data_IF_733524959233
#
_entry.id   IF_733524959233
#
_cell.length_a   1.000
_cell.length_b   1.000
_cell.length_c   1.000
_cell.angle_alpha   90.00
_cell.angle_beta   90.00
_cell.angle_gamma   90.00
#
_symmetry.space_group_name_H-M   'P 1'
#
loop_
_entity.id
_entity.type
_entity.pdbx_description
1 polymer ?
#
# COMPACT_ATOMS: atom_id res chain seq x y z
N UNK A 1 68.40 0.47 -65.72
CA UNK A 1 66.76 -0.13 -66.08
C UNK A 1 66.61 -0.01 -64.54
N UNK A 2 67.65 0.44 -63.09
CA UNK A 2 66.86 -0.04 -61.79
C UNK A 2 65.80 1.21 -61.10
N UNK A 3 65.72 2.74 -61.71
CA UNK A 3 64.99 3.52 -60.87
C UNK A 3 63.36 3.52 -61.29
N UNK A 4 63.20 3.17 -62.46
CA UNK A 4 61.72 2.98 -62.66
C UNK A 4 60.81 1.94 -61.90
N UNK A 5 62.16 1.04 -61.11
CA UNK A 5 61.79 -0.18 -60.16
C UNK A 5 61.49 -0.01 -58.71
N UNK A 6 62.28 1.24 -58.52
CA UNK A 6 62.10 1.49 -56.94
C UNK A 6 61.14 2.82 -56.82
N UNK A 7 60.15 3.10 -57.91
CA UNK A 7 59.31 4.37 -58.09
C UNK A 7 58.21 3.56 -57.94
N UNK A 8 57.99 2.54 -58.39
CA UNK A 8 56.93 1.37 -58.41
C UNK A 8 56.33 0.79 -56.97
N UNK A 9 57.45 0.17 -56.48
CA UNK A 9 57.38 -0.33 -55.25
C UNK A 9 57.30 0.75 -54.18
N UNK A 10 57.38 2.17 -54.19
CA UNK A 10 57.29 2.96 -53.72
C UNK A 10 56.06 3.77 -53.29
N UNK A 11 55.42 3.82 -54.61
CA UNK A 11 53.91 3.83 -55.12
C UNK A 11 53.11 3.08 -54.28
N UNK A 12 53.42 1.07 -54.79
CA UNK A 12 52.56 0.53 -54.13
C UNK A 12 52.74 0.21 -52.87
N UNK A 13 53.72 0.83 -52.07
CA UNK A 13 53.54 0.64 -50.54
C UNK A 13 52.80 1.78 -49.88
N UNK A 14 52.71 3.12 -50.89
CA UNK A 14 52.03 4.14 -50.47
C UNK A 14 50.21 3.50 -50.77
N UNK A 15 50.06 3.16 -51.78
CA UNK A 15 48.34 2.58 -51.55
C UNK A 15 48.35 1.77 -50.99
N UNK A 16 49.27 0.97 -50.36
CA UNK A 16 48.58 -0.44 -49.27
C UNK A 16 48.61 0.31 -47.71
N UNK A 17 49.35 1.11 -47.61
CA UNK A 17 49.07 2.17 -46.01
C UNK A 17 47.99 3.13 -46.60
N UNK A 18 47.39 3.46 -47.53
CA UNK A 18 46.29 4.01 -47.56
C UNK A 18 44.86 3.04 -47.73
N UNK A 19 45.18 1.95 -48.08
CA UNK A 19 43.81 0.81 -48.06
C UNK A 19 43.59 0.62 -46.72
N UNK A 20 44.88 -0.07 -45.86
CA UNK A 20 44.50 -0.12 -44.57
C UNK A 20 44.19 1.10 -43.96
N UNK A 21 44.43 2.02 -43.66
CA UNK A 21 43.96 3.41 -43.33
C UNK A 21 42.36 3.38 -43.28
N UNK A 22 41.73 3.33 -44.66
CA UNK A 22 40.47 3.13 -44.95
C UNK A 22 39.99 1.86 -44.32
N UNK A 23 40.49 1.05 -44.00
CA UNK A 23 39.81 0.04 -43.80
C UNK A 23 39.56 0.36 -42.10
N UNK A 24 40.49 0.95 -41.33
CA UNK A 24 40.64 0.97 -39.77
C UNK A 24 39.35 2.39 -39.61
N UNK A 25 39.35 3.09 -40.56
CA UNK A 25 38.78 4.05 -40.87
C UNK A 25 37.29 3.58 -40.78
N UNK A 26 36.79 2.60 -41.65
CA UNK A 26 35.35 2.22 -41.69
C UNK A 26 35.00 1.04 -40.66
N UNK A 27 35.89 0.67 -39.79
CA UNK A 27 35.37 -0.38 -38.54
C UNK A 27 35.13 0.89 -37.39
N UNK A 28 36.07 2.20 -37.20
CA UNK A 28 35.73 2.88 -36.53
C UNK A 28 34.39 3.73 -36.34
N UNK A 29 33.88 4.20 -37.34
CA UNK A 29 32.24 4.72 -38.01
C UNK A 29 31.85 3.36 -38.10
N UNK A 30 32.05 2.29 -37.94
CA UNK A 30 31.20 1.12 -37.65
C UNK A 30 30.68 0.89 -36.12
N UNK A 31 31.74 1.16 -35.43
CA UNK A 31 31.94 0.78 -33.94
C UNK A 31 31.11 1.75 -33.32
N UNK A 32 31.35 3.06 -33.79
CA UNK A 32 30.35 4.57 -33.16
C UNK A 32 29.11 4.59 -33.44
N UNK A 33 28.84 3.76 -34.86
CA UNK A 33 27.24 3.61 -35.37
C UNK A 33 26.54 2.41 -33.89
N UNK A 34 27.32 1.72 -33.83
CA UNK A 34 26.76 0.65 -33.27
C UNK A 34 26.75 0.54 -31.51
N UNK A 35 27.85 1.32 -31.39
CA UNK A 35 27.39 1.80 -30.16
C UNK A 35 26.64 3.18 -29.61
N UNK A 36 26.10 4.25 -30.15
CA UNK A 36 25.70 4.70 -30.36
C UNK A 36 23.53 4.26 -30.38
N UNK A 37 23.71 3.24 -31.03
CA UNK A 37 22.42 2.09 -31.27
C UNK A 37 22.29 1.86 -30.00
N UNK A 38 23.09 0.99 -29.65
CA UNK A 38 23.37 0.59 -28.06
C UNK A 38 23.05 1.45 -27.17
N UNK A 39 23.22 2.61 -27.05
CA UNK A 39 23.28 3.54 -25.81
C UNK A 39 21.66 3.79 -26.28
N UNK A 40 20.94 4.14 -27.33
CA UNK A 40 19.92 4.62 -27.57
C UNK A 40 18.59 3.13 -27.33
N UNK A 41 18.89 1.94 -27.79
CA UNK A 41 18.31 1.07 -26.75
C UNK A 41 18.33 0.67 -25.22
N UNK A 42 19.59 1.18 -24.90
CA UNK A 42 19.95 1.23 -23.37
C UNK A 42 18.97 2.28 -22.93
N UNK A 43 18.54 3.88 -23.06
CA UNK A 43 17.66 4.81 -22.72
C UNK A 43 16.14 4.80 -22.85
N UNK A 44 15.79 3.52 -24.26
CA UNK A 44 14.65 3.15 -24.53
C UNK A 44 14.07 2.09 -23.16
N UNK A 45 14.99 1.30 -23.01
CA UNK A 45 14.66 0.22 -22.12
C UNK A 45 14.52 0.61 -20.49
N UNK A 46 15.28 1.62 -20.14
CA UNK A 46 15.64 2.58 -18.84
C UNK A 46 13.74 3.30 -19.00
N UNK A 47 14.03 3.90 -19.92
CA UNK A 47 12.68 4.59 -19.61
C UNK A 47 11.06 3.55 -19.70
N UNK A 48 11.59 2.39 -20.68
CA UNK A 48 10.07 1.64 -20.32
C UNK A 48 10.21 1.16 -19.02
N UNK A 49 11.12 0.66 -18.46
CA UNK A 49 11.17 -0.03 -17.06
C UNK A 49 10.90 1.03 -15.93
N UNK A 50 10.82 2.66 -16.39
CA UNK A 50 10.53 3.78 -15.75
C UNK A 50 9.00 4.12 -15.92
N UNK A 51 8.55 3.77 -16.77
CA UNK A 51 6.85 3.72 -16.99
C UNK A 51 5.88 2.85 -16.55
N UNK A 52 7.32 1.40 -16.34
CA UNK A 52 6.13 0.36 -15.93
C UNK A 52 6.29 0.29 -13.88
N UNK A 53 7.02 0.63 -13.58
CA UNK A 53 7.26 1.58 -12.48
C UNK A 53 6.90 2.30 -11.24
N UNK A 54 6.35 3.19 -12.47
CA UNK A 54 4.87 4.26 -12.16
C UNK A 54 3.79 4.34 -11.98
N UNK A 55 3.10 2.97 -10.47
CA UNK A 55 1.69 2.89 -10.98
C UNK A 55 0.67 3.54 -11.21
N UNK A 56 0.08 3.13 -12.36
CA UNK A 56 -1.31 3.89 -13.06
C UNK A 56 -1.75 4.98 -11.24
N UNK A 57 -1.49 6.27 -11.71
CA UNK A 57 -2.16 6.95 -10.32
C UNK A 57 -3.59 7.34 -10.69
N UNK A 58 -4.58 6.43 -9.82
CA UNK A 58 -6.02 5.67 -9.72
C UNK A 58 -6.48 7.20 -9.20
N UNK A 59 -6.86 8.01 -10.22
CA UNK A 59 -7.10 9.50 -9.46
C UNK A 59 -8.04 9.13 -8.33
N UNK A 60 -8.06 9.91 -7.69
CA UNK A 60 -8.67 9.45 -5.49
C UNK A 60 -10.26 9.74 -6.38
N UNK A 61 -10.78 10.33 -7.09
CA UNK A 61 -12.20 9.97 -7.44
C UNK A 61 -12.40 8.80 -8.20
N UNK A 62 -11.90 8.03 -8.86
CA UNK A 62 -12.38 6.76 -9.16
C UNK A 62 -12.47 5.35 -8.43
N UNK A 63 -10.74 5.51 -7.88
CA UNK A 63 -11.22 4.55 -6.60
C UNK A 63 -12.43 4.94 -5.62
N UNK A 64 -12.46 6.33 -5.43
CA UNK A 64 -13.36 6.46 -4.31
C UNK A 64 -14.60 5.99 -4.58
N UNK A 65 -15.12 5.65 -5.87
CA UNK A 65 -16.58 5.22 -6.43
C UNK A 65 -16.92 3.64 -6.15
N UNK A 66 -15.83 2.86 -5.93
CA UNK A 66 -16.05 1.62 -5.37
C UNK A 66 -16.29 1.08 -4.28
N UNK A 67 -15.04 1.41 -3.25
CA UNK A 67 -15.53 1.25 -1.90
C UNK A 67 -16.48 2.65 -1.07
N UNK A 68 -16.90 3.38 -1.82
CA UNK A 68 -17.93 4.11 -1.22
C UNK A 68 -19.38 3.29 -0.93
N UNK A 69 -19.59 2.85 -1.80
CA UNK A 69 -20.93 1.88 -1.26
C UNK A 69 -21.14 0.68 -0.34
N UNK A 70 -19.82 0.43 -0.25
CA UNK A 70 -20.13 -0.79 0.63
C UNK A 70 -20.86 -0.30 1.89
N UNK A 71 -22.10 -0.83 2.63
CA UNK A 71 -22.19 -0.56 3.67
C UNK A 71 -21.46 -1.16 5.34
N UNK A 72 -21.65 -0.26 6.38
CA UNK A 72 -20.96 -1.18 7.29
C UNK A 72 -21.13 -1.69 8.04
N UNK A 73 -22.55 -2.22 7.77
CA UNK A 73 -22.80 -3.96 7.78
C UNK A 73 -23.93 -4.43 6.73
N UNK A 74 -24.21 -5.89 6.55
CA UNK A 74 -25.17 -5.72 5.91
C UNK A 74 -26.56 -5.42 6.13
N UNK A 75 -27.41 -4.70 5.31
CA UNK A 75 -28.62 -4.07 6.31
C UNK A 75 -28.70 -2.81 6.56
N UNK A 76 -26.89 -2.29 6.55
CA UNK A 76 -27.30 -0.65 7.16
C UNK A 76 -27.53 0.22 6.70
N UNK A 77 -28.59 1.25 6.93
CA UNK A 77 -29.29 2.18 6.05
C UNK A 77 -29.35 3.57 7.25
N UNK A 78 -29.42 4.70 6.70
CA UNK A 78 -29.84 5.78 6.97
C UNK A 78 -28.30 6.36 7.02
N UNK A 79 -27.88 7.69 7.55
CA UNK A 79 -26.98 8.63 7.74
C UNK A 79 -25.49 7.67 8.14
N UNK A 80 -25.59 6.99 8.95
CA UNK A 80 -24.54 5.83 8.79
C UNK A 80 -24.39 4.60 8.01
N UNK A 81 -25.37 4.92 6.82
CA UNK A 81 -25.00 3.26 6.39
C UNK A 81 -23.72 3.23 5.95
N UNK A 82 -23.01 3.76 4.97
CA UNK A 82 -21.38 4.21 4.53
C UNK A 82 -20.75 4.59 5.64
N UNK A 83 -20.74 4.17 6.66
CA UNK A 83 -19.68 4.45 7.75
C UNK A 83 -18.27 2.95 7.56
N UNK A 84 -17.25 3.45 7.32
CA UNK A 84 -16.18 2.39 6.71
C UNK A 84 -16.02 1.81 8.47
N UNK A 85 -16.14 1.90 9.42
CA UNK A 85 -15.80 1.21 10.69
C UNK A 85 -14.25 1.27 10.52
N UNK A 86 -13.91 0.07 11.22
CA UNK A 86 -12.43 -0.49 11.40
C UNK A 86 -11.94 -0.82 10.01
N UNK A 87 -12.74 -1.03 8.85
CA UNK A 87 -12.47 -1.75 7.47
C UNK A 87 -11.26 -1.36 6.83
N UNK A 88 -11.08 0.13 6.73
CA UNK A 88 -10.25 0.92 6.19
C UNK A 88 -9.78 2.54 6.55
N UNK A 89 -8.50 2.95 6.42
CA UNK A 89 -8.72 4.49 6.45
C UNK A 89 -8.72 4.94 4.81
N UNK A 90 -9.79 5.64 4.25
CA UNK A 90 -10.02 6.47 3.06
C UNK A 90 -9.12 7.28 2.92
N UNK A 91 -8.70 7.74 4.12
CA UNK A 91 -7.53 8.65 3.93
C UNK A 91 -6.56 8.55 3.62
N UNK A 92 -5.79 7.48 4.12
CA UNK A 92 -4.58 7.16 4.58
C UNK A 92 -4.45 5.44 3.38
N UNK A 93 -5.64 5.22 2.94
CA UNK A 93 -5.45 3.99 2.26
C UNK A 93 -4.85 2.21 3.14
N UNK A 94 -5.09 2.57 4.97
CA UNK A 94 -4.41 2.02 5.71
C UNK A 94 -5.82 0.83 5.88
N UNK A 95 -5.25 -0.20 6.40
CA UNK A 95 -6.46 -1.03 5.86
C UNK A 95 -6.35 -1.67 7.41
N UNK A 96 -7.88 -2.12 7.88
CA UNK A 96 -8.04 -2.52 9.37
C UNK A 96 -7.41 -4.13 10.00
N UNK A 97 -7.42 -3.84 11.13
CA UNK A 97 -6.16 -4.99 11.91
C UNK A 97 -7.06 -5.54 12.63
N UNK A 98 -7.12 -6.87 12.52
CA UNK A 98 -8.00 -7.50 13.84
C UNK A 98 -7.62 -7.36 15.25
N UNK A 99 -8.07 -6.88 16.41
CA UNK A 99 -7.73 -6.83 17.65
C UNK A 99 -8.46 -7.96 18.35
N UNK A 100 -8.17 -8.96 18.97
CA UNK A 100 -9.14 -9.84 20.24
C UNK A 100 -8.98 -8.79 20.96
N UNK A 101 -10.38 -9.25 21.87
CA UNK A 101 -10.50 -9.29 23.31
C UNK A 101 -10.50 -10.25 24.10
N UNK A 102 -9.30 -10.65 24.93
CA UNK A 102 -9.37 -12.00 25.54
C UNK A 102 -9.66 -12.21 27.12
N UNK A 103 -9.93 -10.90 27.70
CA UNK A 103 -9.98 -11.01 28.90
C UNK A 103 -11.30 -9.69 28.99
N UNK A 104 -12.26 -9.95 30.40
CA UNK A 104 -13.21 -9.28 30.63
C UNK A 104 -13.20 -8.19 31.66
N UNK A 105 -11.40 -8.07 32.07
CA UNK A 105 -10.84 -6.97 32.44
C UNK A 105 -11.28 -5.45 32.01
N UNK A 106 -11.53 -4.49 33.03
CA UNK A 106 -11.69 -3.04 32.31
C UNK A 106 -10.08 -2.58 31.89
N UNK A 107 -9.08 -3.03 31.79
CA UNK A 107 -8.16 -2.46 31.54
C UNK A 107 -6.97 -3.58 31.30
N UNK A 108 -5.65 -3.40 30.46
CA UNK A 108 -4.67 -4.24 30.39
C UNK A 108 -4.29 -5.15 29.35
N UNK A 109 -3.57 -6.02 29.07
CA UNK A 109 -3.66 -6.37 27.99
C UNK A 109 -4.58 -7.40 27.52
N UNK A 110 -5.07 -7.16 26.31
CA UNK A 110 -6.31 -8.29 25.71
C UNK A 110 -7.62 -7.63 26.16
N UNK A 111 -7.68 -6.59 26.89
CA UNK A 111 -8.70 -5.84 27.24
C UNK A 111 -9.68 -5.19 26.39
N UNK A 112 -10.98 -5.10 26.36
CA UNK A 112 -11.99 -3.54 25.52
C UNK A 112 -11.19 -2.53 25.43
N UNK A 113 -10.78 -2.15 26.37
CA UNK A 113 -10.19 -0.64 26.90
C UNK A 113 -8.55 -0.60 25.93
N UNK A 114 -8.17 -1.20 25.81
CA UNK A 114 -6.40 -1.19 25.11
C UNK A 114 -6.83 -1.45 23.72
N UNK A 115 -7.66 -2.66 23.18
CA UNK A 115 -8.38 -2.14 21.90
C UNK A 115 -8.99 -1.17 21.11
N UNK A 116 -9.67 -0.39 22.44
CA UNK A 116 -10.23 0.85 21.71
C UNK A 116 -9.31 1.68 21.60
N UNK A 117 -8.46 2.14 22.78
CA UNK A 117 -7.29 3.14 22.46
C UNK A 117 -6.29 2.57 21.44
N UNK A 118 -6.00 1.84 20.87
CA UNK A 118 -5.05 1.46 19.48
C UNK A 118 -5.14 2.29 18.69
N UNK A 119 -4.35 3.05 18.16
CA UNK A 119 -4.51 3.11 17.11
C UNK A 119 -4.47 2.80 15.51
N UNK A 120 -5.02 3.65 14.21
CA UNK A 120 -5.45 3.06 13.10
C UNK A 120 -6.85 2.48 13.21
N UNK A 121 -7.19 1.99 11.77
CA UNK A 121 -8.94 1.13 11.19
C UNK A 121 -8.48 -0.15 12.29
N UNK A 122 -9.22 -0.27 13.15
CA UNK A 122 -9.36 -1.61 13.54
C UNK A 122 -11.03 -2.39 13.86
N UNK A 123 -10.55 -3.84 13.83
CA UNK A 123 -12.20 -4.66 14.17
C UNK A 123 -12.08 -4.99 15.35
N UNK A 124 -12.13 -5.00 16.56
CA UNK A 124 -12.62 -5.23 17.85
C UNK A 124 -13.52 -6.67 17.70
N UNK A 125 -13.05 -7.97 17.84
CA UNK A 125 -13.51 -9.10 18.08
C UNK A 125 -13.35 -9.96 19.13
N UNK A 126 -14.34 -10.80 19.75
CA UNK A 126 -14.28 -10.99 21.42
C UNK A 126 -14.26 -12.98 20.81
N UNK A 127 -13.09 -13.05 22.04
CA UNK A 127 -12.79 -14.73 22.19
C UNK A 127 -13.47 -15.12 23.98
N UNK A 128 -13.65 -13.86 24.37
CA UNK A 128 -14.22 -14.12 25.90
C UNK A 128 -16.13 -13.34 25.87
N UNK A 129 -16.51 -14.15 26.65
CA UNK A 129 -18.09 -13.75 26.68
C UNK A 129 -18.72 -13.41 28.14
N UNK A 130 -19.70 -12.19 28.44
CA UNK A 130 -19.66 -11.69 29.79
C UNK A 130 -19.92 -10.50 29.80
N UNK A 131 -19.49 -10.14 31.22
CA UNK A 131 -19.62 -8.42 31.88
C UNK A 131 -18.42 -8.21 31.72
N UNK A 132 -18.48 -7.31 31.73
CA UNK A 132 -16.85 -6.45 31.81
C UNK A 132 -17.33 -5.32 32.86
N UNK A 133 -16.97 -5.24 33.91
CA UNK A 133 -17.31 -4.38 34.76
C UNK A 133 -16.51 -3.02 34.91
N UNK A 134 -16.74 -2.03 34.12
CA UNK A 134 -16.21 -0.84 34.12
C UNK A 134 -15.54 -0.19 35.25
N UNK A 135 -14.28 0.65 35.23
CA UNK A 135 -14.18 1.02 36.13
C UNK A 135 -13.73 2.18 36.37
N UNK A 136 -14.04 2.95 35.18
CA UNK A 136 -14.17 4.51 34.81
C UNK A 136 -15.09 4.29 33.02
N UNK A 137 -15.27 5.66 32.93
CA UNK A 137 -16.16 6.14 31.57
C UNK A 137 -15.15 5.21 30.02
N UNK A 138 -15.92 4.54 29.43
CA UNK A 138 -14.89 3.78 28.26
C UNK A 138 -15.56 4.82 26.92
N UNK A 139 -14.33 5.91 26.77
CA UNK A 139 -14.50 6.85 25.55
C UNK A 139 -14.06 6.40 24.38
N UNK A 140 -14.03 6.34 23.72
CA UNK A 140 -13.83 5.87 22.01
C UNK A 140 -13.35 7.31 21.37
N UNK A 141 -11.89 7.30 21.52
CA UNK A 141 -11.45 8.35 20.78
C UNK A 141 -10.39 8.75 19.67
N UNK A 142 -9.99 7.04 19.20
CA UNK A 142 -9.67 6.94 18.23
C UNK A 142 -10.35 6.25 16.97
N UNK A 143 -10.29 7.18 15.98
CA UNK A 143 -11.58 6.99 14.62
C UNK A 143 -11.36 5.43 13.42
N UNK A 144 -12.08 4.91 13.02
CA UNK A 144 -11.86 4.19 12.09
C UNK A 144 -12.05 2.42 13.33
N UNK A 145 -13.24 2.55 13.81
CA UNK A 145 -13.27 1.21 14.76
C UNK A 145 -14.80 0.53 14.34
N UNK A 146 -14.40 -0.90 14.50
CA UNK A 146 -15.42 -1.28 14.57
C UNK A 146 -15.71 -2.55 15.67
N UNK A 147 -16.67 -2.46 16.48
CA UNK A 147 -16.74 -3.37 18.00
C UNK A 147 -18.24 -4.53 17.43
N UNK A 148 -17.53 -5.94 17.06
CA UNK A 148 -18.46 -6.61 16.72
C UNK A 148 -18.74 -7.82 17.99
N UNK A 149 -19.35 -7.15 18.55
CA UNK A 149 -20.34 -7.81 19.76
C UNK A 149 -20.53 -9.57 19.28
N UNK A 150 -20.99 -9.55 18.47
CA UNK A 150 -21.69 -10.64 17.83
C UNK A 150 -20.55 -12.00 17.61
N UNK A 151 -19.52 -11.68 17.35
CA UNK A 151 -18.23 -12.63 17.65
C UNK A 151 -17.98 -12.82 18.90
N UNK A 152 -18.48 -12.69 19.99
CA UNK A 152 -18.30 -13.62 21.54
C UNK A 152 -19.22 -14.89 21.42
N UNK A 153 -18.51 -15.74 21.86
CA UNK A 153 -19.23 -16.88 22.70
C UNK A 153 -20.28 -16.76 23.37
N UNK A 154 -21.27 -17.81 23.32
CA UNK A 154 -22.45 -17.53 24.29
C UNK A 154 -23.10 -16.13 24.44
N UNK A 155 -23.26 -16.04 25.44
CA UNK A 155 -24.80 -14.94 25.71
C UNK A 155 -23.94 -13.73 25.49
N UNK A 156 -22.74 -13.14 24.72
CA UNK A 156 -22.69 -11.54 24.34
C UNK A 156 -21.76 -11.44 25.40
N UNK A 157 -21.18 -10.18 24.77
CA UNK A 157 -20.62 -8.95 25.81
C UNK A 157 -21.76 -8.04 26.51
N UNK A 158 -21.45 -7.92 27.96
CA UNK A 158 -22.41 -6.78 28.34
C UNK A 158 -21.37 -5.65 29.09
N UNK A 159 -21.08 -4.64 29.20
CA UNK A 159 -20.83 -3.60 30.09
C UNK A 159 -21.27 -2.97 31.08
N UNK A 160 -20.77 -2.82 31.87
CA UNK A 160 -21.35 -2.26 33.27
C UNK A 160 -20.60 -1.39 34.28
N UNK A 161 -21.43 -0.50 34.95
CA UNK A 161 -21.28 0.55 35.69
C UNK A 161 -20.80 1.88 35.90
N UNK A 162 -20.33 1.98 34.06
CA UNK A 162 -19.95 3.57 33.68
C UNK A 162 -20.91 2.86 32.23
N UNK A 163 -20.94 4.55 31.82
CA UNK A 163 -21.28 5.02 30.10
C UNK A 163 -19.69 4.18 29.24
N UNK A 164 -20.24 4.01 27.67
CA UNK A 164 -19.26 3.91 26.72
C UNK A 164 -20.02 4.91 25.68
N UNK A 165 -18.42 6.14 25.78
CA UNK A 165 -19.16 7.24 25.12
C UNK A 165 -18.30 7.33 22.99
N UNK A 166 -18.98 8.19 22.73
CA UNK A 166 -17.98 8.02 21.40
C UNK A 166 -17.48 9.33 20.93
N UNK A 167 -16.50 9.34 20.91
CA UNK A 167 -15.80 10.85 20.50
C UNK A 167 -15.07 11.00 19.58
N UNK A 168 -15.50 9.78 18.63
CA UNK A 168 -14.63 10.35 17.44
C UNK A 168 -15.62 9.50 16.36
N UNK A 169 -15.02 10.35 15.09
CA UNK A 169 -16.06 9.76 13.60
C UNK A 169 -15.31 8.25 13.14
N UNK A 170 -16.12 8.02 12.37
CA UNK A 170 -15.96 6.44 11.69
C UNK A 170 -16.02 5.34 13.00
N UNK A 171 -17.08 5.42 13.87
CA UNK A 171 -17.42 3.98 14.70
C UNK A 171 -18.44 2.76 13.99
N UNK A 172 -18.61 1.87 14.18
CA UNK A 172 -19.59 1.26 14.44
C UNK A 172 -19.29 0.04 15.72
N UNK A 173 -20.78 -0.27 15.97
CA UNK A 173 -20.79 -1.17 17.50
C UNK A 173 -22.13 -1.63 16.84
N UNK A 174 -21.80 -2.94 17.14
CA UNK A 174 -23.21 -4.11 17.35
C UNK A 174 -22.90 -4.96 18.00
N UNK A 175 -24.05 -5.64 18.78
CA UNK A 175 -24.63 -6.79 19.59
C UNK A 175 -23.84 -6.81 21.18
N UNK A 176 -23.83 -4.92 21.55
CA UNK A 176 -22.73 -5.09 22.80
C UNK A 176 -24.23 -4.70 23.41
N UNK A 177 -24.21 -5.19 24.49
CA UNK A 177 -25.35 -4.30 25.63
C UNK A 177 -24.44 -3.71 26.45
N UNK A 178 -25.38 -2.85 27.50
CA UNK A 178 -24.83 -1.56 27.67
C UNK A 178 -25.58 -1.35 29.54
N UNK A 179 -25.35 -1.02 30.14
CA UNK A 179 -25.67 -1.21 31.41
C UNK A 179 -24.99 -0.43 32.70
N UNK A 180 -24.69 1.15 32.51
CA UNK A 180 -23.76 1.67 33.48
C UNK A 180 -24.86 2.28 34.47
N UNK A 181 -25.74 1.55 35.04
CA UNK A 181 -26.20 1.60 36.82
C UNK A 181 -26.98 0.27 36.93
#
# INVERSE_FOLDING_TARGET
>A
MGSKLTENVKSSNKIKSLVTRIKALKHKKLYISILSVLVIVSLILLSLQIYFSIPPRVNREDASLTWAMIPAFPFAEGFGALTPGGRYNPLTGQNGTVIKVTTLNDSGSGSLREAIDTKGPRIVVFEVSGIIELESELAITEPFITIAGQTSPGDGICLKNYSMTIMAPNVVIRFIRSRPG
#
